data_IF_835458740620
#
_entry.id   IF_835458740620
#
_cell.length_a   1.000
_cell.length_b   1.000
_cell.length_c   1.000
_cell.angle_alpha   90.00
_cell.angle_beta   90.00
_cell.angle_gamma   90.00
#
_symmetry.space_group_name_H-M   'P 1'
#
loop_
_entity.id
_entity.type
_entity.pdbx_description
1 polymer ?
#
# COMPACT_ATOMS: atom_id res chain seq x y z
N UNK A 1 3.43 -1.48 14.86
CA UNK A 1 3.03 -2.18 15.97
C UNK A 1 1.03 -1.95 16.05
N UNK A 2 0.68 -0.63 15.99
CA UNK A 2 -0.25 -0.35 15.75
C UNK A 2 -1.13 -1.10 14.58
N UNK A 3 -0.61 -1.23 13.06
CA UNK A 3 -1.55 -2.18 12.16
C UNK A 3 -0.45 -3.38 12.31
N UNK A 4 -0.11 -3.68 13.48
CA UNK A 4 -0.21 -5.35 13.65
C UNK A 4 -1.40 -5.60 14.51
N UNK A 5 -1.83 -4.63 15.15
CA UNK A 5 -3.06 -5.14 16.13
C UNK A 5 -4.09 -4.33 15.31
N UNK A 6 -4.29 -3.78 14.73
CA UNK A 6 -5.27 -3.65 13.43
C UNK A 6 -5.64 -5.01 12.65
N UNK A 7 -4.61 -5.41 12.14
CA UNK A 7 -4.96 -6.25 11.22
C UNK A 7 -5.16 -7.48 11.72
N UNK A 8 -5.46 -7.70 13.04
CA UNK A 8 -4.33 -9.14 13.73
C UNK A 8 -3.66 -10.68 13.02
N UNK A 9 -3.06 -9.26 12.06
CA UNK A 9 -1.85 -10.70 11.30
C UNK A 9 -0.60 -9.66 11.21
N UNK A 10 0.72 -10.02 10.82
CA UNK A 10 1.89 -9.40 10.36
C UNK A 10 2.05 -9.43 9.25
N UNK A 11 1.38 -9.74 8.17
CA UNK A 11 2.10 -10.06 6.58
C UNK A 11 1.08 -8.69 6.18
N UNK A 12 -0.08 -8.60 6.30
CA UNK A 12 -0.64 -7.24 5.85
C UNK A 12 0.00 -5.46 6.16
N UNK A 13 0.33 -5.17 7.64
CA UNK A 13 0.79 -4.25 7.36
C UNK A 13 2.38 -4.51 6.76
N UNK A 14 3.11 -5.32 6.61
CA UNK A 14 4.09 -5.06 5.79
C UNK A 14 4.28 -4.59 4.08
N UNK A 15 3.12 -5.46 3.74
CA UNK A 15 2.21 -4.87 2.00
C UNK A 15 2.85 -3.42 2.14
N UNK A 16 1.71 -2.98 2.96
CA UNK A 16 1.36 -1.68 3.01
C UNK A 16 2.60 -0.81 3.79
N UNK A 17 3.53 -1.28 4.47
CA UNK A 17 4.98 -0.29 4.87
C UNK A 17 5.83 -0.18 3.50
N UNK A 18 6.13 -1.28 2.55
CA UNK A 18 6.68 -1.02 1.36
C UNK A 18 6.79 0.35 0.34
N UNK A 19 4.57 0.33 1.00
CA UNK A 19 4.40 1.50 -0.24
C UNK A 19 5.13 3.39 0.36
N UNK A 20 6.23 3.38 1.63
CA UNK A 20 6.65 3.97 2.41
C UNK A 20 7.79 4.47 1.40
N UNK A 21 8.72 3.53 1.34
CA UNK A 21 10.07 4.13 0.63
C UNK A 21 9.73 4.49 -0.67
N UNK A 22 8.91 3.76 -1.55
CA UNK A 22 8.47 4.50 -2.60
C UNK A 22 7.95 5.85 -2.95
N UNK A 23 7.40 6.41 -1.58
CA UNK A 23 6.51 7.70 -1.55
C UNK A 23 7.94 8.90 -1.56
N UNK A 24 8.84 8.46 -0.39
CA UNK A 24 10.11 9.06 -0.20
C UNK A 24 10.95 9.27 -1.45
N UNK A 25 10.82 7.86 -2.08
CA UNK A 25 11.59 8.38 -3.63
C UNK A 25 11.02 9.29 -4.65
N UNK A 26 9.87 8.98 -4.42
CA UNK A 26 8.98 9.98 -5.07
C UNK A 26 9.26 11.75 -4.79
N UNK A 27 9.59 12.13 -3.62
CA UNK A 27 9.54 13.26 -3.20
C UNK A 27 11.01 13.50 -3.48
N UNK A 28 12.33 12.62 -2.86
CA UNK A 28 13.18 13.23 -3.23
C UNK A 28 13.90 13.19 -4.44
N UNK A 29 13.10 12.52 -5.56
CA UNK A 29 13.21 12.82 -7.15
C UNK A 29 12.74 14.00 -7.46
N UNK A 30 11.60 14.57 -6.86
CA UNK A 30 10.92 15.87 -7.02
C UNK A 30 11.66 16.98 -6.66
N UNK A 31 12.09 16.86 -5.86
CA UNK A 31 13.34 17.52 -4.95
C UNK A 31 14.44 17.93 -5.63
N UNK A 32 14.96 17.13 -6.63
CA UNK A 32 16.09 17.23 -7.41
C UNK A 32 15.79 17.51 -8.57
N UNK A 33 14.89 17.09 -9.04
CA UNK A 33 14.30 17.90 -10.18
C UNK A 33 13.68 19.01 -10.07
N UNK A 34 13.46 19.63 -9.42
CA UNK A 34 12.83 20.92 -9.00
C UNK A 34 13.97 22.12 -8.62
N UNK A 35 14.97 21.38 -8.33
CA UNK A 35 16.50 21.83 -7.35
C UNK A 35 16.28 22.38 -6.33
N UNK A 36 15.06 22.25 -5.44
CA UNK A 36 14.85 22.09 -3.97
C UNK A 36 16.00 21.47 -3.60
N UNK A 37 16.59 21.57 -2.11
CA UNK A 37 17.13 21.19 -0.93
C UNK A 37 16.35 20.43 -0.10
N UNK A 38 17.20 19.33 0.67
CA UNK A 38 16.50 18.97 1.52
C UNK A 38 16.37 19.34 2.97
N UNK A 39 15.50 20.17 3.22
CA UNK A 39 15.23 21.28 4.40
C UNK A 39 14.25 20.78 5.16
N UNK A 40 14.26 21.16 6.79
CA UNK A 40 13.12 21.17 7.41
C UNK A 40 11.71 20.80 6.91
N UNK A 41 11.43 22.01 6.02
CA UNK A 41 10.11 22.16 5.70
C UNK A 41 9.57 20.79 4.41
N UNK A 42 11.09 20.76 3.65
CA UNK A 42 10.68 19.08 2.84
C UNK A 42 10.68 18.65 3.69
N UNK A 43 11.38 17.48 4.81
CA UNK A 43 11.03 17.17 5.65
C UNK A 43 9.48 16.61 6.38
N UNK A 44 9.36 17.69 7.02
CA UNK A 44 7.64 18.34 7.02
C UNK A 44 6.94 17.35 5.84
N UNK A 45 7.32 18.09 4.87
CA UNK A 45 6.30 17.20 3.63
C UNK A 45 6.72 16.34 3.14
N UNK A 46 7.79 15.56 3.42
CA UNK A 46 7.92 14.07 3.26
C UNK A 46 7.28 13.27 4.18
N UNK A 47 7.03 13.40 5.78
CA UNK A 47 6.30 12.75 6.67
C UNK A 47 4.78 13.33 6.27
N UNK A 48 4.01 14.44 5.85
CA UNK A 48 2.93 14.29 5.55
C UNK A 48 2.67 13.40 4.61
N UNK A 49 3.37 13.30 3.62
CA UNK A 49 3.50 12.25 2.52
C UNK A 49 3.25 10.49 3.06
N UNK A 50 4.01 9.97 3.59
CA UNK A 50 3.88 9.29 4.20
C UNK A 50 2.49 8.74 5.10
N UNK A 51 2.17 9.44 5.76
CA UNK A 51 0.72 9.94 6.20
C UNK A 51 -0.40 9.23 5.26
N UNK A 52 -0.52 10.04 3.92
CA UNK A 52 -1.33 10.26 2.92
C UNK A 52 -1.06 8.60 2.09
N UNK A 53 0.11 8.48 2.00
CA UNK A 53 0.11 7.18 1.05
C UNK A 53 -0.25 5.88 1.89
N UNK A 54 0.63 6.19 2.96
CA UNK A 54 0.01 4.34 3.83
C UNK A 54 -1.46 4.51 4.23
N UNK A 55 -2.13 5.78 4.59
CA UNK A 55 -3.54 5.74 4.40
C UNK A 55 -4.12 4.79 3.36
N UNK A 56 -4.06 5.17 1.81
CA UNK A 56 -4.13 5.34 0.80
C UNK A 56 -4.26 3.63 0.75
N UNK A 57 -2.96 2.80 1.13
CA UNK A 57 -1.81 1.87 1.21
C UNK A 57 -3.08 0.68 2.08
N UNK A 58 -3.57 1.35 3.57
CA UNK A 58 -3.89 0.83 4.41
C UNK A 58 -5.47 0.29 3.53
N UNK A 59 -6.15 1.30 3.70
CA UNK A 59 -7.55 1.22 2.92
C UNK A 59 -8.57 0.33 1.72
N UNK A 60 -7.04 -0.19 0.57
CA UNK A 60 -6.81 -0.58 -0.20
C UNK A 60 -7.10 -2.32 -0.23
N UNK A 61 -5.77 -2.75 1.13
CA UNK A 61 -5.50 -3.86 1.44
C UNK A 61 -6.96 -4.28 2.57
N UNK A 62 -7.01 -3.36 3.04
CA UNK A 62 -8.15 -3.93 3.94
C UNK A 62 -9.46 -4.01 3.14
N UNK A 63 -9.80 -3.58 2.11
CA UNK A 63 -10.63 -3.96 1.66
C UNK A 63 -10.60 -5.42 0.45
N UNK A 64 -9.68 -5.48 0.16
CA UNK A 64 -9.23 -6.87 -0.65
C UNK A 64 -9.12 -7.83 0.64
N UNK A 65 -9.00 -7.52 2.12
CA UNK A 65 -9.04 -8.52 3.04
C UNK A 65 -10.90 -8.74 3.75
N UNK A 66 -11.45 -8.05 3.36
CA UNK A 66 -13.01 -7.57 3.62
C UNK A 66 -13.56 -8.84 2.83
N UNK A 67 -13.23 -8.29 1.48
CA UNK A 67 -13.53 -9.66 0.03
C UNK A 67 -13.22 -10.74 0.05
N UNK A 68 -11.59 -11.10 0.68
CA UNK A 68 -11.34 -12.35 0.67
C UNK A 68 -11.92 -13.34 1.50
N UNK A 69 -12.39 -12.67 3.18
CA UNK A 69 -13.47 -12.85 4.44
C UNK A 69 -14.64 -13.23 3.65
N UNK A 70 -15.55 -12.90 2.59
CA UNK A 70 -16.07 -13.00 2.04
C UNK A 70 -16.04 -13.89 1.07
N UNK A 71 -15.29 -14.97 1.21
CA UNK A 71 -14.73 -16.10 0.06
C UNK A 71 -14.22 -16.08 -1.60
N UNK A 72 -13.83 -14.50 -2.05
CA UNK A 72 -13.43 -14.35 -2.79
C UNK A 72 -11.73 -14.85 -2.63
N UNK A 73 -11.59 -14.94 -3.77
CA UNK A 73 -9.84 -15.52 -4.33
C UNK A 73 -9.17 -14.30 -3.54
N UNK A 74 -7.92 -14.24 -3.69
CA UNK A 74 -7.36 -13.47 -3.00
C UNK A 74 -6.82 -12.21 -4.47
N UNK A 75 -6.53 -12.91 -5.54
CA UNK A 75 -6.81 -11.96 -7.29
C UNK A 75 -8.14 -11.18 -7.39
N UNK A 76 -9.35 -11.75 -6.85
CA UNK A 76 -10.58 -11.32 -7.32
C UNK A 76 -10.82 -10.24 -6.31
N UNK A 77 -10.56 -10.40 -5.03
CA UNK A 77 -10.85 -9.64 -3.91
C UNK A 77 -9.88 -8.51 -4.08
N UNK A 78 -8.25 -8.66 -4.62
CA UNK A 78 -7.51 -7.06 -5.09
C UNK A 78 -7.97 -6.79 -6.67
N UNK A 79 -8.61 -7.21 -7.61
CA UNK A 79 -9.60 -6.55 -8.40
C UNK A 79 -10.38 -5.92 -7.78
N UNK A 80 -11.15 -6.10 -7.26
CA UNK A 80 -12.53 -5.76 -6.60
C UNK A 80 -11.96 -4.13 -5.69
N UNK A 81 -11.21 -4.62 -5.05
CA UNK A 81 -10.60 -3.40 -4.29
C UNK A 81 -10.08 -2.66 -4.68
N UNK A 82 -9.41 -2.45 -5.78
CA UNK A 82 -9.11 -1.79 -6.54
C UNK A 82 -10.09 -0.67 -7.02
N UNK A 83 -11.10 -1.62 -7.83
CA UNK A 83 -12.08 -0.95 -8.57
C UNK A 83 -12.89 0.38 -7.74
N UNK A 84 -13.36 -0.58 -6.48
CA UNK A 84 -13.73 0.37 -5.60
C UNK A 84 -13.43 1.83 -4.94
N UNK A 85 -12.01 1.59 -4.85
CA UNK A 85 -10.94 2.31 -3.82
C UNK A 85 -9.91 3.63 -5.02
N UNK A 86 -10.02 3.45 -5.89
CA UNK A 86 -9.35 3.65 -7.10
C UNK A 86 -9.96 5.33 -7.20
N UNK A 87 -11.25 5.43 -7.26
CA UNK A 87 -12.39 6.88 -7.27
C UNK A 87 -11.88 7.47 -6.02
N UNK A 88 -11.86 6.99 -4.51
CA UNK A 88 -11.88 7.90 -3.42
C UNK A 88 -9.75 8.05 -3.38
N UNK A 89 -9.49 6.99 -3.76
CA UNK A 89 -7.39 7.60 -3.93
C UNK A 89 -7.17 8.51 -4.50
N UNK A 90 -8.01 8.68 -5.94
CA UNK A 90 -7.15 9.32 -6.90
C UNK A 90 -7.95 10.87 -6.42
N UNK A 91 -9.44 10.97 -5.81
CA UNK A 91 -9.97 11.98 -5.28
C UNK A 91 -9.02 12.89 -4.00
N UNK A 92 -8.85 12.45 -3.30
CA UNK A 92 -8.04 12.75 -2.15
C UNK A 92 -6.54 13.60 -2.66
N UNK A 93 -5.89 12.28 -3.52
CA UNK A 93 -4.25 12.93 -4.19
C UNK A 93 -5.17 14.06 -4.79
N UNK A 94 -5.66 14.26 -5.84
CA UNK A 94 -5.96 15.49 -6.29
C UNK A 94 -6.27 16.94 -5.73
N UNK A 95 -6.86 16.08 -4.67
CA UNK A 95 -7.47 17.40 -3.73
C UNK A 95 -6.45 17.76 -3.34
N UNK A 96 -5.44 17.11 -2.41
CA UNK A 96 -4.39 17.14 -1.73
C UNK A 96 -3.32 18.21 -2.67
N UNK A 97 -3.06 17.79 -4.14
CA UNK A 97 -2.26 18.35 -5.35
C UNK A 97 -2.63 19.61 -5.65
N UNK A 98 -3.62 19.97 -5.70
CA UNK A 98 -4.49 21.17 -5.85
C UNK A 98 -4.30 22.25 -4.80
N UNK A 99 -4.48 21.36 -3.33
CA UNK A 99 -4.48 22.08 -1.71
C UNK A 99 -3.11 22.97 -1.80
N UNK A 100 -1.83 21.86 -2.55
CA UNK A 100 -0.27 22.52 -1.74
C UNK A 100 0.13 23.29 -3.06
N UNK A 101 -0.49 23.35 -4.54
CA UNK A 101 -0.26 23.57 -5.59
C UNK A 101 0.66 25.38 -5.58
N UNK A 102 -0.51 26.28 -4.95
CA UNK A 102 0.29 27.77 -4.46
C UNK A 102 1.30 27.36 -3.94
N UNK A 103 1.31 26.81 -2.68
CA UNK A 103 2.55 26.77 -1.90
C UNK A 103 3.83 26.13 -2.70
N UNK A 104 3.63 24.84 -3.32
CA UNK A 104 4.52 24.80 -4.46
C UNK A 104 5.44 25.55 -5.64
N UNK A 105 4.17 26.42 -6.04
CA UNK A 105 4.52 27.70 -6.97
C UNK A 105 4.99 28.76 -5.95
N UNK A 106 4.87 28.98 -4.91
CA UNK A 106 5.74 29.59 -3.99
C UNK A 106 4.88 31.10 -3.73
N UNK A 107 3.78 31.20 -3.86
CA UNK A 107 2.55 32.23 -4.30
C UNK A 107 2.33 32.45 -2.50
N UNK A 108 3.16 33.94 -1.96
CA UNK A 108 2.82 35.06 -0.96
C UNK A 108 3.84 34.80 -0.30
N UNK A 109 4.08 35.52 1.21
CA UNK A 109 5.05 35.75 2.11
C UNK A 109 6.06 34.18 2.57
N UNK A 110 7.01 34.03 2.51
CA UNK A 110 7.45 33.04 3.22
C UNK A 110 7.30 32.07 2.39
N UNK A 111 7.52 32.63 1.10
CA UNK A 111 6.87 31.25 -0.12
C UNK A 111 8.52 30.62 -0.16
N UNK A 112 9.86 31.25 0.15
CA UNK A 112 10.95 30.67 -0.36
C UNK A 112 11.25 29.60 0.51
N UNK A 113 11.21 29.32 1.74
CA UNK A 113 11.04 28.58 2.65
C UNK A 113 9.90 27.46 2.78
N UNK A 114 8.60 27.66 1.96
CA UNK A 114 7.75 26.89 1.92
C UNK A 114 7.89 25.99 0.84
N UNK A 115 8.39 26.57 -0.47
CA UNK A 115 8.17 25.62 -1.58
C UNK A 115 8.65 24.46 -1.45
N UNK A 116 9.73 23.72 -0.83
CA UNK A 116 10.32 22.67 -0.85
C UNK A 116 9.32 21.30 -0.42
N UNK A 117 8.35 22.40 0.71
CA UNK A 117 7.01 21.11 1.05
C UNK A 117 6.46 21.23 0.32
N UNK A 118 6.36 21.96 -0.74
CA UNK A 118 5.10 21.57 -2.00
C UNK A 118 5.92 20.56 -3.00
N UNK A 119 6.82 20.74 -3.23
CA UNK A 119 7.55 20.23 -4.18
C UNK A 119 7.67 18.63 -3.43
N UNK A 120 7.75 18.73 -1.96
CA UNK A 120 7.73 16.96 -1.54
C UNK A 120 6.31 16.09 -1.77
N UNK A 121 5.21 16.93 -1.27
CA UNK A 121 4.30 16.43 -1.03
C UNK A 121 3.46 16.37 -2.48
N UNK A 122 3.43 17.50 -3.62
CA UNK A 122 3.10 17.20 -4.85
C UNK A 122 3.76 16.01 -5.74
N UNK A 123 4.98 16.18 -5.94
CA UNK A 123 6.15 15.00 -7.08
C UNK A 123 5.61 13.91 -6.30
N UNK A 124 5.68 13.93 -4.82
CA UNK A 124 5.71 12.21 -4.44
C UNK A 124 4.69 12.09 -4.06
N UNK A 125 3.26 12.59 -4.45
CA UNK A 125 2.18 11.74 -4.31
C UNK A 125 1.86 11.86 -5.91
N UNK A 126 2.07 12.35 -6.82
CA UNK A 126 1.99 11.81 -8.27
C UNK A 126 3.19 10.51 -8.44
N UNK A 127 4.17 10.55 -8.15
CA UNK A 127 4.65 9.45 -8.42
C UNK A 127 3.83 8.10 -7.52
N UNK A 128 4.03 8.25 -6.35
CA UNK A 128 3.66 7.38 -5.11
C UNK A 128 2.28 6.82 -5.42
N UNK A 129 1.37 7.57 -5.81
CA UNK A 129 -0.23 7.35 -6.41
C UNK A 129 0.16 6.07 -7.49
N UNK A 130 0.60 6.88 -8.08
CA UNK A 130 0.76 5.88 -9.42
C UNK A 130 1.22 4.74 -9.79
N UNK A 131 2.73 4.29 -8.69
CA UNK A 131 3.09 3.11 -8.24
C UNK A 131 2.41 2.66 -7.05
N UNK A 132 1.60 3.24 -6.42
CA UNK A 132 0.65 2.11 -5.26
C UNK A 132 0.31 1.46 -5.52
N UNK A 133 -0.44 1.67 -7.39
CA UNK A 133 -1.75 1.59 -7.40
C UNK A 133 -1.40 0.19 -8.34
N UNK A 134 -0.47 0.33 -8.78
CA UNK A 134 0.18 -0.89 -9.36
C UNK A 134 0.79 -2.38 -8.50
N UNK A 135 1.88 -1.23 -7.54
CA UNK A 135 2.56 -2.54 -6.46
C UNK A 135 2.25 -3.24 -5.81
N UNK A 136 1.37 -2.00 -5.04
CA UNK A 136 0.60 -3.12 -3.90
C UNK A 136 -0.58 -4.28 -4.20
N UNK A 137 -1.18 -3.95 -5.38
CA UNK A 137 -1.99 -5.16 -5.98
C UNK A 137 -1.10 -6.78 -6.17
N UNK A 138 0.37 -6.21 -7.16
CA UNK A 138 1.56 -7.03 -7.35
C UNK A 138 2.17 -7.81 -6.30
N UNK A 139 2.39 -7.09 -5.33
CA UNK A 139 2.70 -7.66 -3.75
C UNK A 139 2.13 -8.50 -2.88
N UNK A 140 0.30 -7.71 -3.12
CA UNK A 140 0.02 -8.48 -2.45
C UNK A 140 -0.70 -9.88 -2.76
N UNK A 141 -1.07 -9.90 -4.21
CA UNK A 141 -0.79 -11.00 -5.29
C UNK A 141 0.36 -12.45 -4.65
N UNK A 142 1.33 -11.80 -4.55
CA UNK A 142 3.10 -12.51 -4.61
C UNK A 142 2.81 -13.15 -3.21
N UNK A 143 2.12 -12.21 -2.22
CA UNK A 143 2.26 -12.61 -0.80
C UNK A 143 1.37 -13.66 -0.54
N UNK A 144 0.33 -14.03 -1.10
CA UNK A 144 -0.36 -15.03 -1.06
C UNK A 144 -0.29 -16.35 -1.78
N UNK A 145 0.00 -16.07 -3.51
CA UNK A 145 0.96 -17.22 -4.17
C UNK A 145 1.36 -17.56 -3.44
N UNK A 146 2.90 -16.92 -2.26
CA UNK A 146 3.73 -17.91 -1.43
C UNK A 146 3.06 -18.10 -0.51
N UNK A 147 2.23 -17.77 0.35
CA UNK A 147 0.88 -18.42 1.23
C UNK A 147 0.53 -19.69 0.82
N UNK A 148 0.10 -20.14 -0.39
CA UNK A 148 -0.51 -20.99 -1.32
C UNK A 148 0.60 -21.81 -1.60
N UNK A 149 1.33 -21.69 -1.69
CA UNK A 149 2.93 -22.69 -1.40
C UNK A 149 2.87 -23.21 -1.15
N UNK A 150 2.98 -22.79 0.28
CA UNK A 150 3.64 -23.16 1.95
C UNK A 150 2.59 -24.17 2.14
N UNK A 151 1.52 -23.58 2.01
CA UNK A 151 0.05 -24.52 2.17
C UNK A 151 -0.35 -25.85 1.83
N UNK A 152 -0.02 -25.76 0.56
CA UNK A 152 -0.01 -27.06 -0.09
C UNK A 152 1.19 -28.16 0.40
N UNK A 153 2.64 -27.39 0.44
CA UNK A 153 3.48 -28.07 1.57
C UNK A 153 3.41 -29.03 2.73
N UNK A 154 2.10 -28.10 2.93
CA UNK A 154 2.03 -28.56 4.77
C UNK A 154 0.67 -30.04 4.36
N UNK A 155 0.13 -29.72 3.15
CA UNK A 155 -1.50 -30.89 2.94
C UNK A 155 -0.60 -32.20 2.60
N UNK A 156 0.83 -32.40 2.03
CA UNK A 156 1.75 -33.51 1.67
C UNK A 156 1.77 -34.26 2.67
N UNK A 157 1.27 -33.80 3.77
CA UNK A 157 1.75 -34.93 5.01
C UNK A 157 0.62 -35.57 6.17
N UNK A 158 -0.83 -35.62 5.75
CA UNK A 158 -1.45 -36.43 6.40
C UNK A 158 -1.40 -38.09 5.76
N UNK A 159 -0.45 -38.54 6.21
CA UNK A 159 -0.01 -39.91 6.27
C UNK A 159 -1.07 -41.02 6.92
N UNK A 160 -2.18 -40.37 7.69
CA UNK A 160 -3.31 -41.01 8.60
C UNK A 160 -4.53 -41.21 8.29
N UNK A 161 -5.16 -40.73 7.34
CA UNK A 161 -6.62 -40.83 6.80
C UNK A 161 -6.59 -42.43 5.61
N UNK A 162 -5.55 -42.67 5.15
CA UNK A 162 -4.95 -43.42 4.00
C UNK A 162 -5.32 -44.98 4.59
N UNK A 163 -4.97 -44.91 6.03
CA UNK A 163 -4.97 -46.55 6.75
C UNK A 163 -6.62 -46.59 7.13
N UNK A 164 -7.51 -46.08 7.63
CA UNK A 164 -8.53 -46.28 7.96
C UNK A 164 -9.69 -46.58 6.89
N UNK A 165 -9.49 -46.76 5.80
CA UNK A 165 -10.22 -47.42 5.25
C UNK A 165 -9.91 -48.93 4.80
N UNK A 166 -9.28 -49.52 5.14
CA UNK A 166 -8.91 -50.79 4.50
C UNK A 166 -9.49 -52.04 6.02
N UNK A 167 -10.13 -51.90 6.28
CA UNK A 167 -11.08 -52.88 7.31
C UNK A 167 -12.26 -53.13 6.75
N UNK A 168 -12.02 -54.16 5.38
CA UNK A 168 -13.45 -54.51 4.92
C UNK A 168 -13.61 -55.61 6.01
N UNK A 169 -15.70 -55.68 6.10
CA UNK A 169 -16.33 -56.25 7.08
C UNK A 169 -15.50 -58.31 6.69
N UNK A 170 -14.79 -58.69 7.95
CA UNK A 170 -14.83 -60.10 8.02
C UNK A 170 -15.74 -60.47 8.87
N UNK A 171 -16.77 -61.00 8.02
CA UNK A 171 -18.22 -61.97 8.68
C UNK A 171 -17.76 -63.19 10.11
#
# INVERSE_FOLDING_TARGET
MVLAAQFESLVHPFTVLLAVPLAVTGALVTLLLTGSTLNLFSQIGMILLIGIVTKNSILLVEYANQQKARGLDATEAMLEAGRIRLRPILMTSVATIFALMPIALGLGAGAASRRPLGYAVVGGLIFSTALTLYLVPAVYTLFDALGARLRSRKRGVDPIEALGAMEPEAS
#
